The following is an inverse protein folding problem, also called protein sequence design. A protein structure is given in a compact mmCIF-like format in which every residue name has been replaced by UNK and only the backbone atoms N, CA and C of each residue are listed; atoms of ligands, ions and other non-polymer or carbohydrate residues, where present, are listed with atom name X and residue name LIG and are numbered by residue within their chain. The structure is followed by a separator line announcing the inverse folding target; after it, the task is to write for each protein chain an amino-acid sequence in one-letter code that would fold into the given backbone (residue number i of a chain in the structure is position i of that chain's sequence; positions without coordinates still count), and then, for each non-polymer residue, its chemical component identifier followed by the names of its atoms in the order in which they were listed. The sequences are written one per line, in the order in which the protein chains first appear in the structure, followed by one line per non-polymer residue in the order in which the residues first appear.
data_IF_259846413701
#
_entry.id   IF_259846413701
#
_cell.length_a   1.000
_cell.length_b   1.000
_cell.length_c   1.000
_cell.angle_alpha   90.00
_cell.angle_beta   90.00
_cell.angle_gamma   90.00
#
_symmetry.space_group_name_H-M   'P 1'
#
loop_
_entity.id
_entity.type
_entity.pdbx_description
1 polymer ?
#
# COMPACT_ATOMS: atom_id res chain seq x y z
N UNK A 1 2.10 113.86 31.94
CA UNK A 1 1.27 113.17 32.39
C UNK A 1 1.33 111.70 31.85
N UNK A 2 2.49 110.25 32.57
CA UNK A 2 2.26 109.01 32.37
C UNK A 2 1.91 108.57 30.87
N UNK A 3 1.93 107.46 30.56
CA UNK A 3 2.96 106.24 30.72
C UNK A 3 2.55 105.30 30.16
N UNK A 4 3.66 104.15 29.48
CA UNK A 4 4.10 103.10 29.23
C UNK A 4 3.37 102.56 28.17
N UNK A 5 4.04 101.90 27.10
CA UNK A 5 4.53 100.50 26.47
C UNK A 5 2.96 99.41 26.67
N UNK A 6 3.10 98.64 25.29
CA UNK A 6 3.51 97.33 25.08
C UNK A 6 3.10 96.96 24.09
N UNK A 7 4.40 95.91 23.42
CA UNK A 7 3.81 95.17 22.06
C UNK A 7 2.99 94.22 22.10
N UNK A 8 2.65 93.13 21.14
CA UNK A 8 2.59 92.20 20.52
C UNK A 8 2.63 91.84 18.95
N UNK A 9 3.20 91.06 18.54
CA UNK A 9 2.47 90.84 16.59
C UNK A 9 2.16 89.60 16.63
N UNK A 10 1.56 88.63 15.45
CA UNK A 10 2.36 87.61 15.61
C UNK A 10 2.18 87.17 13.85
N UNK A 11 3.18 87.01 13.16
CA UNK A 11 3.69 85.66 12.51
C UNK A 11 2.62 84.61 11.21
N UNK A 12 3.57 84.53 10.56
CA UNK A 12 3.11 84.32 9.11
C UNK A 12 2.56 83.00 9.27
N UNK A 13 1.69 82.25 8.29
CA UNK A 13 1.10 81.21 8.57
C UNK A 13 2.64 80.44 7.15
N UNK A 14 2.28 78.89 7.40
CA UNK A 14 3.01 78.14 6.86
C UNK A 14 2.78 77.08 6.72
N UNK A 15 1.27 76.69 5.83
CA UNK A 15 1.11 75.15 5.04
C UNK A 15 2.61 73.96 4.75
N UNK A 16 1.88 73.14 6.04
CA UNK A 16 2.52 71.65 5.66
C UNK A 16 1.75 70.93 5.00
N UNK A 17 1.64 70.19 3.73
CA UNK A 17 0.88 69.24 3.13
C UNK A 17 0.72 67.98 3.77
N UNK A 18 -0.06 67.04 4.11
CA UNK A 18 -0.44 65.81 4.59
C UNK A 18 -0.66 65.25 3.31
N UNK A 19 -0.11 64.02 3.19
CA UNK A 19 -0.22 62.73 1.73
C UNK A 19 -1.13 61.88 2.36
N UNK A 20 -1.99 60.87 1.89
CA UNK A 20 -3.03 59.94 2.79
C UNK A 20 -2.11 58.88 2.10
N UNK A 21 -1.94 58.02 3.45
CA UNK A 21 -1.52 56.59 3.56
C UNK A 21 -2.91 55.69 2.80
N UNK A 22 -2.43 54.74 1.79
CA UNK A 22 -2.98 53.81 1.26
C UNK A 22 -2.88 52.54 1.89
N UNK A 23 -4.15 52.26 2.25
CA UNK A 23 -3.91 50.91 3.68
C UNK A 23 -4.07 49.94 2.24
N UNK A 24 -3.16 48.77 2.35
CA UNK A 24 -3.60 47.16 1.38
C UNK A 24 -4.59 46.46 1.66
N UNK A 25 -5.65 46.54 0.80
CA UNK A 25 -6.60 45.10 0.83
C UNK A 25 -6.42 44.23 1.13
N UNK A 26 -6.99 43.15 1.99
CA UNK A 26 -6.51 41.92 2.33
C UNK A 26 -6.81 41.13 1.09
N UNK A 27 -5.61 40.50 0.24
CA UNK A 27 -5.86 39.72 -0.63
C UNK A 27 -6.09 38.05 0.26
N UNK A 28 -7.79 38.13 -0.13
CA UNK A 28 -8.10 36.41 0.08
C UNK A 28 -7.27 35.72 -0.68
N UNK A 29 -6.74 34.57 -0.29
CA UNK A 29 -5.95 33.67 -0.84
C UNK A 29 -6.98 32.60 -1.22
N UNK A 30 -7.62 32.61 -2.40
CA UNK A 30 -8.74 31.75 -2.54
C UNK A 30 -7.87 30.13 -3.06
N UNK A 31 -7.63 29.68 -1.69
CA UNK A 31 -7.05 27.92 -1.79
C UNK A 31 -8.44 27.55 -2.70
N UNK A 32 -8.53 27.29 -3.81
CA UNK A 32 -8.95 26.44 -5.05
C UNK A 32 -8.43 25.43 -4.67
N UNK A 33 -8.41 24.52 -3.59
CA UNK A 33 -8.26 23.02 -3.95
C UNK A 33 -8.83 22.30 -4.81
N UNK A 34 -8.94 22.30 -6.07
CA UNK A 34 -9.83 21.20 -6.83
C UNK A 34 -9.57 19.86 -6.09
N UNK A 35 -10.59 19.11 -5.92
CA UNK A 35 -10.16 17.66 -5.31
C UNK A 35 -8.99 16.94 -6.07
N UNK A 36 -8.26 16.77 -5.95
CA UNK A 36 -7.05 15.76 -7.05
C UNK A 36 -7.84 14.49 -7.35
N UNK A 37 -7.72 14.13 -8.47
CA UNK A 37 -8.14 12.74 -8.81
C UNK A 37 -7.69 12.09 -8.39
N UNK A 38 -8.37 10.98 -7.80
CA UNK A 38 -7.85 9.31 -6.72
C UNK A 38 -6.81 8.64 -7.93
N UNK A 39 -6.29 7.74 -7.21
CA UNK A 39 -5.19 6.84 -7.98
C UNK A 39 -6.17 5.76 -8.00
N UNK A 40 -6.44 5.10 -9.27
CA UNK A 40 -6.87 4.04 -9.43
C UNK A 40 -6.38 3.08 -9.88
N UNK A 41 -6.10 1.89 -8.83
CA UNK A 41 -4.89 1.31 -8.70
C UNK A 41 -5.51 -0.55 -8.78
N UNK A 42 -5.19 -1.47 -9.69
CA UNK A 42 -6.09 -2.57 -9.98
C UNK A 42 -5.32 -3.81 -9.36
N UNK A 43 -5.65 -4.26 -7.82
CA UNK A 43 -5.03 -5.35 -7.17
C UNK A 43 -5.14 -6.80 -7.24
N UNK A 44 -4.34 -7.61 -7.79
CA UNK A 44 -4.10 -9.08 -8.58
C UNK A 44 -3.82 -9.86 -7.96
N UNK A 45 -4.91 -10.46 -7.25
CA UNK A 45 -5.17 -11.32 -6.61
C UNK A 45 -4.48 -12.56 -7.28
N UNK A 46 -4.37 -13.96 -6.47
CA UNK A 46 -4.61 -15.25 -6.84
C UNK A 46 -4.92 -16.37 -5.68
N UNK A 47 -5.96 -16.34 -5.13
CA UNK A 47 -6.85 -16.91 -4.08
C UNK A 47 -6.62 -16.44 -2.54
N UNK A 48 -6.74 -17.38 -1.25
CA UNK A 48 -7.00 -16.50 -0.50
C UNK A 48 -6.60 -17.81 0.66
N UNK A 49 -4.94 -17.33 0.83
CA UNK A 49 -4.24 -18.47 1.68
C UNK A 49 -2.54 -18.47 1.38
N UNK A 50 -1.84 -18.53 2.34
CA UNK A 50 -0.38 -18.18 1.69
C UNK A 50 0.12 -19.91 0.78
N UNK A 51 -0.12 -20.68 0.87
CA UNK A 51 0.16 -21.77 0.58
C UNK A 51 -0.62 -22.40 -0.47
N UNK A 52 -1.59 -21.98 -1.22
CA UNK A 52 -2.42 -21.54 -2.24
C UNK A 52 -3.07 -20.92 -3.19
N UNK A 53 -2.69 -19.43 -2.46
CA UNK A 53 -3.43 -18.12 -3.24
C UNK A 53 -2.53 -17.41 -2.73
N UNK A 54 -3.33 -15.98 -2.42
CA UNK A 54 -2.11 -14.51 -1.81
C UNK A 54 -2.39 -14.74 -0.64
N UNK A 55 -1.11 -14.13 -0.40
CA UNK A 55 -0.82 -14.04 1.51
C UNK A 55 -2.03 -12.53 1.69
N UNK A 56 -2.45 -13.16 3.12
CA UNK A 56 -3.75 -12.43 3.80
C UNK A 56 -3.16 -11.15 4.22
N UNK A 57 -1.94 -11.24 5.27
CA UNK A 57 -1.25 -10.00 5.71
C UNK A 57 -1.01 -9.22 4.55
N UNK A 58 -0.42 -9.60 3.33
CA UNK A 58 0.12 -8.57 2.36
C UNK A 58 -0.94 -7.99 1.82
N UNK A 59 -1.57 -9.05 1.05
CA UNK A 59 -3.18 -7.86 0.59
C UNK A 59 -3.65 -7.26 1.80
N UNK A 60 -3.85 -7.18 2.68
CA UNK A 60 -4.36 -6.49 3.83
C UNK A 60 -3.61 -5.49 3.85
N UNK A 61 -2.22 -5.60 3.96
CA UNK A 61 -1.41 -4.35 4.17
C UNK A 61 -1.55 -3.28 2.87
N UNK A 62 -1.40 -3.84 1.71
CA UNK A 62 -1.30 -3.12 0.61
C UNK A 62 -2.72 -2.60 0.29
N UNK A 63 -4.30 -2.75 0.82
CA UNK A 63 -5.67 -1.98 1.18
C UNK A 63 -5.45 -0.88 1.87
N UNK A 64 -4.89 -1.21 3.19
CA UNK A 64 -4.65 -0.45 3.75
C UNK A 64 -4.07 0.81 3.54
N UNK A 65 -2.25 0.72 2.96
CA UNK A 65 -2.00 1.63 2.58
C UNK A 65 -2.46 2.21 1.44
N UNK A 66 -3.24 1.65 0.45
CA UNK A 66 -4.10 2.45 -0.78
C UNK A 66 -4.94 3.10 -0.08
N UNK A 67 -5.40 2.39 0.79
CA UNK A 67 -6.91 3.36 1.30
C UNK A 67 -6.22 4.71 1.96
N UNK A 68 -5.42 4.37 3.21
CA UNK A 68 -4.72 5.70 3.72
C UNK A 68 -3.98 6.69 2.68
N UNK A 69 -3.61 6.15 1.40
CA UNK A 69 -3.08 7.09 0.26
C UNK A 69 -4.90 7.57 -0.10
N UNK A 70 -5.99 7.44 0.11
CA UNK A 70 -7.12 7.53 -1.03
C UNK A 70 -7.23 7.08 -2.40
N UNK A 71 -6.63 6.13 -2.37
CA UNK A 71 -7.07 5.56 -3.74
C UNK A 71 -8.22 5.05 -3.89
N UNK A 72 -8.42 4.76 -5.19
CA UNK A 72 -9.72 3.68 -5.75
C UNK A 72 -9.04 2.76 -5.82
N UNK A 73 -9.60 1.65 -5.30
CA UNK A 73 -8.84 0.12 -5.74
C UNK A 73 -9.81 -0.44 -6.16
N UNK A 74 -9.61 -1.24 -7.23
CA UNK A 74 -10.61 -2.67 -7.98
C UNK A 74 -9.65 -3.61 -8.10
N UNK A 75 -10.49 -4.81 -7.42
CA UNK A 75 -9.46 -5.92 -7.29
C UNK A 75 -10.20 -7.06 -8.76
N UNK A 76 -8.70 -7.84 -8.69
CA UNK A 76 -9.04 -8.86 -10.07
C UNK A 76 -8.19 -10.13 -9.51
N UNK A 77 -9.03 -11.19 -10.06
CA UNK A 77 -8.19 -12.54 -10.16
C UNK A 77 -8.54 -13.21 -11.26
N UNK A 78 -7.82 -14.20 -11.80
CA UNK A 78 -7.92 -15.19 -12.98
C UNK A 78 -9.41 -15.73 -11.83
N UNK A 79 -10.36 -15.84 -13.67
CA UNK A 79 -10.95 -16.94 -13.52
C UNK A 79 -10.78 -18.47 -13.67
N UNK A 80 -10.25 -19.28 -13.17
CA UNK A 80 -9.49 -20.35 -12.95
C UNK A 80 -9.08 -21.48 -12.43
N UNK A 81 -9.01 -22.97 -12.07
CA UNK A 81 -9.05 -23.56 -10.30
C UNK A 81 -7.55 -23.17 -10.06
N UNK A 82 -7.42 -23.34 -8.80
CA UNK A 82 -6.49 -23.12 -8.21
C UNK A 82 -5.24 -24.77 -8.84
N UNK A 83 -4.35 -24.14 -8.75
CA UNK A 83 -3.53 -25.71 -9.07
C UNK A 83 -3.52 -26.85 -7.70
N UNK A 84 -3.50 -26.36 -6.36
CA UNK A 84 -3.67 -27.41 -5.15
C UNK A 84 -4.31 -26.58 -4.17
N UNK A 85 -5.36 -27.05 -3.80
CA UNK A 85 -5.93 -26.60 -2.45
C UNK A 85 -5.09 -27.60 -1.01
N UNK A 86 -4.46 -26.58 0.04
CA UNK A 86 -3.49 -26.47 0.72
C UNK A 86 -4.67 -26.86 2.29
N UNK A 87 -4.31 -27.85 3.09
CA UNK A 87 -4.48 -27.45 4.85
C UNK A 87 -3.19 -26.66 5.40
N UNK A 88 -4.01 -25.59 5.36
CA UNK A 88 -2.70 -24.88 6.13
C UNK A 88 -2.50 -25.02 7.82
N UNK A 89 -3.02 -25.87 8.14
CA UNK A 89 -2.58 -26.26 9.52
C UNK A 89 -1.88 -27.49 9.43
N UNK A 90 -1.61 -28.02 8.34
CA UNK A 90 -0.73 -29.72 8.05
C UNK A 90 0.08 -29.14 7.16
N UNK A 91 0.12 -27.78 5.95
CA UNK A 91 0.78 -27.78 5.04
C UNK A 91 1.25 -28.49 4.15
N UNK A 92 -0.16 -29.54 3.77
CA UNK A 92 -0.70 -30.44 2.98
C UNK A 92 -1.37 -30.19 1.71
N UNK A 93 -1.28 -30.71 0.92
CA UNK A 93 -2.12 -31.21 -0.01
C UNK A 93 -3.92 -31.71 0.41
N UNK A 94 -5.00 -30.93 0.16
CA UNK A 94 -5.85 -32.05 0.32
C UNK A 94 -6.40 -32.53 -1.02
N UNK A 95 -6.41 -33.86 -1.47
CA UNK A 95 -6.46 -34.67 -2.97
C UNK A 95 -7.77 -34.40 -3.11
N UNK A 96 -9.03 -34.44 -1.86
CA UNK A 96 -10.09 -34.25 -2.85
C UNK A 96 -11.18 -33.21 -2.78
N UNK A 97 -10.59 -31.92 -3.00
CA UNK A 97 -10.96 -30.48 -2.72
C UNK A 97 -10.32 -29.67 -3.94
N UNK A 98 -11.49 -29.23 -4.71
CA UNK A 98 -11.18 -28.53 -5.69
C UNK A 98 -11.58 -26.94 -5.24
N UNK A 99 -10.72 -25.55 -5.57
CA UNK A 99 -11.45 -24.70 -5.60
C UNK A 99 -11.43 -23.83 -6.85
N UNK A 100 -11.55 -22.25 -7.22
CA UNK A 100 -11.20 -21.43 -8.15
C UNK A 100 -10.68 -20.16 -7.26
N UNK A 101 -9.31 -19.57 -8.33
CA UNK A 101 -8.85 -18.50 -7.94
C UNK A 101 -9.51 -17.31 -7.20
N UNK A 102 -10.77 -16.95 -8.07
CA UNK A 102 -11.68 -15.98 -8.33
C UNK A 102 -12.34 -15.83 -7.23
N UNK A 103 -13.26 -17.38 -7.20
CA UNK A 103 -13.95 -17.56 -6.13
C UNK A 103 -13.54 -17.33 -4.37
N UNK A 104 -12.24 -17.45 -4.11
CA UNK A 104 -11.43 -17.58 -3.26
C UNK A 104 -10.93 -16.25 -3.08
N UNK A 105 -10.56 -15.59 -3.76
CA UNK A 105 -9.77 -13.71 -3.60
C UNK A 105 -11.44 -13.05 -3.70
N UNK A 106 -12.54 -13.59 -3.80
CA UNK A 106 -13.53 -12.73 -3.59
C UNK A 106 -13.87 -12.73 -1.76
N UNK A 107 -13.46 -13.49 -1.16
CA UNK A 107 -12.86 -13.49 0.35
C UNK A 107 -12.27 -12.32 0.79
N UNK A 108 -11.38 -12.29 0.22
CA UNK A 108 -10.59 -10.83 0.42
C UNK A 108 -11.06 -9.54 0.02
N UNK A 109 -11.84 -9.60 -1.20
CA UNK A 109 -12.21 -8.88 -1.63
C UNK A 109 -13.86 -8.13 -1.44
N UNK A 110 -14.42 -9.16 -0.45
CA UNK A 110 -16.03 -8.98 0.40
C UNK A 110 -16.38 -8.77 -1.15
N UNK A 111 -16.57 -9.61 -1.84
CA UNK A 111 -17.22 -9.92 -3.21
C UNK A 111 -16.99 -9.18 -3.99
N UNK A 112 -16.78 -7.73 -3.60
CA UNK A 112 -16.00 -6.81 -4.67
C UNK A 112 -14.98 -7.45 -5.68
N UNK A 113 -14.88 -8.13 -6.59
CA UNK A 113 -13.87 -8.72 -7.49
C UNK A 113 -14.37 -8.65 -8.68
N UNK A 114 -13.47 -8.99 -9.97
CA UNK A 114 -13.99 -8.47 -11.33
C UNK A 114 -12.79 -9.54 -11.76
N UNK A 115 -13.15 -10.76 -12.56
CA UNK A 115 -12.33 -11.61 -14.00
C UNK A 115 -11.45 -10.51 -14.02
N UNK A 116 -9.58 -10.99 -14.16
CA UNK A 116 -8.67 -10.42 -14.35
C UNK A 116 -8.63 -10.58 -16.08
N UNK A 117 -9.24 -11.15 -16.47
CA UNK A 117 -9.60 -10.75 -18.15
C UNK A 117 -10.31 -9.50 -18.40
N UNK A 118 -10.99 -9.19 -17.32
CA UNK A 118 -11.50 -7.74 -17.98
C UNK A 118 -10.29 -6.34 -17.43
N UNK A 119 -9.78 -6.53 -17.04
CA UNK A 119 -8.69 -5.88 -16.44
C UNK A 119 -7.75 -5.16 -17.71
N UNK A 120 -8.16 -3.60 -17.79
CA UNK A 120 -7.59 -2.87 -18.80
C UNK A 120 -6.41 -1.74 -17.79
N UNK A 121 -5.43 -1.48 -18.52
CA UNK A 121 -4.24 -0.58 -18.30
C UNK A 121 -4.68 0.74 -18.14
N UNK A 122 -5.91 1.13 -19.13
CA UNK A 122 -6.47 2.56 -19.51
C UNK A 122 -7.28 2.90 -18.43
N UNK A 123 -7.67 2.08 -17.95
CA UNK A 123 -8.76 2.31 -16.94
C UNK A 123 -8.30 2.41 -15.24
N UNK A 124 -7.07 2.62 -15.30
CA UNK A 124 -6.18 2.15 -14.10
C UNK A 124 -4.91 3.27 -14.17
N UNK A 125 -4.41 3.50 -12.99
CA UNK A 125 -3.13 4.30 -12.75
C UNK A 125 -2.54 3.55 -12.55
N UNK A 126 -2.21 2.57 -11.80
CA UNK A 126 -1.33 1.42 -11.48
C UNK A 126 -2.17 0.12 -11.29
N UNK A 127 -0.95 -1.42 -11.15
CA UNK A 127 -1.48 -2.48 -10.66
C UNK A 127 -0.37 -3.08 -9.92
N UNK A 128 -1.10 -3.66 -8.53
CA UNK A 128 -0.04 -4.36 -7.42
C UNK A 128 -0.56 -6.01 -7.75
N UNK A 129 0.43 -6.76 -7.29
CA UNK A 129 0.41 -8.12 -6.85
C UNK A 129 0.52 -8.44 -5.90
N UNK A 130 0.27 -9.00 -4.87
CA UNK A 130 0.63 -9.14 -3.69
C UNK A 130 1.23 -10.68 -3.93
N UNK A 131 2.05 -11.29 -3.03
CA UNK A 131 2.52 -12.66 -2.84
C UNK A 131 1.58 -13.76 -2.13
N UNK A 132 2.04 -14.36 -1.89
CA UNK A 132 2.10 -15.65 -1.46
C UNK A 132 2.64 -16.92 -3.02
N UNK A 133 2.52 -18.12 -2.36
CA UNK A 133 2.60 -19.01 -3.06
C UNK A 133 1.39 -19.07 -4.67
N UNK A 134 0.50 -18.82 -4.30
CA UNK A 134 -0.64 -18.31 -5.99
C UNK A 134 -0.04 -17.96 -6.51
N UNK A 135 0.69 -16.57 -6.40
CA UNK A 135 1.69 -15.95 -7.21
C UNK A 135 2.40 -16.66 -8.83
N UNK A 136 3.11 -17.72 -7.74
CA UNK A 136 4.24 -18.67 -7.96
C UNK A 136 3.36 -20.37 -8.64
N UNK A 137 2.26 -20.36 -8.32
CA UNK A 137 1.19 -21.59 -8.42
C UNK A 137 -0.04 -21.48 -9.39
N UNK A 138 -0.60 -19.98 -9.50
CA UNK A 138 -2.08 -19.89 -9.95
C UNK A 138 -1.68 -18.64 -10.98
N UNK A 139 -0.42 -17.53 -10.85
CA UNK A 139 -0.54 -16.77 -11.68
C UNK A 139 0.36 -16.99 -12.58
N UNK A 140 1.46 -18.40 -12.42
CA UNK A 140 2.32 -18.20 -13.15
C UNK A 140 2.73 -20.25 -12.75
N UNK A 141 3.79 -20.84 -13.45
CA UNK A 141 3.92 -22.35 -13.00
C UNK A 141 5.40 -22.40 -12.27
N UNK A 142 5.86 -21.39 -12.03
CA UNK A 142 6.73 -20.75 -11.05
C UNK A 142 7.14 -21.91 -9.98
N UNK A 143 6.12 -21.95 -9.12
CA UNK A 143 6.77 -23.39 -8.03
C UNK A 143 7.01 -24.69 -8.09
N UNK A 144 6.68 -24.69 -9.58
CA UNK A 144 6.93 -26.05 -10.48
C UNK A 144 8.02 -26.33 -11.44
N UNK A 145 8.04 -25.33 -11.99
CA UNK A 145 8.79 -24.98 -13.33
C UNK A 145 9.85 -24.30 -13.20
N UNK A 146 10.48 -23.26 -12.06
CA UNK A 146 11.14 -22.64 -11.50
C UNK A 146 11.69 -21.54 -12.79
N UNK A 147 12.60 -21.87 -13.46
CA UNK A 147 13.51 -20.66 -14.96
C UNK A 147 12.50 -21.21 -15.66
N UNK A 148 11.91 -22.08 -16.23
CA UNK A 148 11.31 -22.72 -16.81
C UNK A 148 9.47 -22.55 -17.22
N UNK A 149 9.45 -21.46 -16.16
CA UNK A 149 7.86 -21.23 -16.11
C UNK A 149 6.92 -20.40 -16.70
N UNK A 150 5.85 -20.73 -16.73
CA UNK A 150 5.20 -19.85 -18.02
C UNK A 150 4.30 -18.89 -16.70
N UNK A 151 3.91 -17.89 -17.30
CA UNK A 151 2.81 -16.96 -16.33
C UNK A 151 1.76 -16.82 -16.61
N UNK A 152 0.25 -16.84 -16.73
CA UNK A 152 -1.28 -17.00 -17.00
C UNK A 152 -1.34 -15.81 -18.24
N UNK A 153 -1.78 -16.09 -19.34
CA UNK A 153 -2.06 -15.20 -20.14
C UNK A 153 -2.08 -13.58 -19.52
N UNK A 154 -3.53 -14.08 -18.74
CA UNK A 154 -3.87 -12.66 -18.74
C UNK A 154 -2.91 -11.95 -18.03
N UNK A 155 -2.13 -12.46 -16.72
CA UNK A 155 -1.13 -11.49 -15.80
C UNK A 155 0.21 -11.15 -16.96
N UNK A 156 0.64 -11.92 -18.06
CA UNK A 156 1.34 -10.97 -18.82
C UNK A 156 0.97 -10.37 -19.52
N UNK A 157 -0.68 -10.21 -20.08
CA UNK A 157 -0.88 -8.96 -20.87
C UNK A 157 -1.22 -7.62 -19.66
N UNK A 158 -1.44 -7.86 -18.61
CA UNK A 158 -1.98 -7.32 -17.64
C UNK A 158 0.04 -6.54 -17.55
N UNK A 159 0.71 -7.11 -17.09
CA UNK A 159 2.30 -6.69 -16.82
C UNK A 159 2.70 -5.82 -18.20
N UNK A 160 2.26 -6.37 -19.24
CA UNK A 160 2.59 -5.82 -20.30
C UNK A 160 1.76 -4.24 -21.13
N UNK A 161 0.97 -4.47 -20.91
CA UNK A 161 -0.05 -3.13 -21.12
C UNK A 161 0.67 -2.31 -20.15
N UNK A 162 0.68 -2.80 -18.40
CA UNK A 162 0.95 -1.21 -17.55
C UNK A 162 2.51 -0.71 -17.89
N UNK A 163 3.16 -1.55 -18.18
CA UNK A 163 4.59 -1.64 -18.90
C UNK A 163 4.53 -0.60 -20.32
N UNK A 164 4.11 -1.21 -20.84
CA UNK A 164 4.05 -0.24 -22.43
C UNK A 164 3.26 1.31 -21.91
N UNK A 165 2.15 1.06 -21.46
CA UNK A 165 1.58 2.88 -21.13
C UNK A 165 2.42 3.62 -19.91
N UNK A 166 3.67 2.70 -19.39
CA UNK A 166 4.13 3.85 -18.82
C UNK A 166 3.83 3.99 -16.90
N UNK A 167 2.82 2.73 -16.61
CA UNK A 167 2.68 2.85 -15.58
C UNK A 167 3.10 2.00 -14.26
N UNK A 168 2.89 2.17 -12.80
CA UNK A 168 3.97 1.83 -12.61
C UNK A 168 3.23 0.15 -12.00
N UNK A 169 3.82 -0.58 -11.48
CA UNK A 169 3.88 -2.10 -11.26
C UNK A 169 4.72 -2.52 -9.90
N UNK A 170 3.30 -2.78 -9.11
CA UNK A 170 4.37 -2.99 -7.30
C UNK A 170 4.27 -4.35 -7.64
N UNK A 171 5.05 -5.22 -7.11
CA UNK A 171 4.58 -6.70 -6.45
C UNK A 171 5.44 -6.96 -4.92
N UNK A 172 5.15 -7.70 -4.32
CA UNK A 172 5.70 -8.07 -3.43
C UNK A 172 6.29 -9.73 -3.01
N UNK A 173 6.57 -9.89 -2.05
CA UNK A 173 7.20 -11.57 -1.84
C UNK A 173 8.03 -11.70 -2.87
N UNK A 174 6.87 -13.04 -3.12
CA UNK A 174 7.18 -14.10 -4.58
C UNK A 174 6.66 -13.49 -5.62
N UNK A 175 5.95 -12.52 -5.85
CA UNK A 175 5.28 -12.48 -6.88
C UNK A 175 6.46 -11.05 -7.72
N UNK A 176 7.82 -10.71 -7.56
CA UNK A 176 8.75 -10.52 -8.35
C UNK A 176 9.07 -11.56 -9.69
N UNK A 177 9.20 -12.36 -9.76
CA UNK A 177 9.09 -13.61 -10.34
C UNK A 177 8.53 -13.59 -12.00
N UNK A 178 7.06 -12.53 -11.92
CA UNK A 178 6.42 -12.72 -12.72
C UNK A 178 6.75 -11.50 -13.42
N UNK A 179 7.07 -10.45 -13.23
CA UNK A 179 7.92 -9.03 -13.54
C UNK A 179 9.39 -9.51 -14.38
N UNK A 180 9.83 -10.30 -13.17
CA UNK A 180 10.56 -10.90 -14.59
C UNK A 180 11.23 -11.54 -15.47
N UNK A 181 10.07 -12.79 -15.24
CA UNK A 181 9.89 -13.45 -16.27
C UNK A 181 9.40 -12.68 -17.72
N UNK A 182 8.15 -11.73 -17.37
CA UNK A 182 7.82 -10.88 -18.66
C UNK A 182 8.41 -9.90 -19.13
N UNK A 183 8.96 -8.77 -18.42
CA UNK A 183 9.85 -7.62 -18.10
C UNK A 183 11.45 -7.99 -18.61
N UNK A 184 11.54 -8.30 -20.41
CA UNK A 184 13.23 -7.59 -20.64
C UNK A 184 13.85 -6.72 -19.56
N UNK A 185 15.20 -7.33 -18.48
CA UNK A 185 15.86 -6.58 -18.13
C UNK A 185 15.34 -6.06 -17.00
N UNK A 186 14.15 -6.18 -16.38
CA UNK A 186 13.78 -5.40 -15.36
C UNK A 186 14.58 -5.57 -14.05
N UNK A 187 14.88 -4.90 -12.88
CA UNK A 187 15.40 -4.57 -11.74
C UNK A 187 14.57 -4.87 -10.75
N UNK A 188 14.86 -6.20 -9.62
CA UNK A 188 13.29 -7.03 -8.76
C UNK A 188 14.33 -6.41 -7.57
N UNK A 189 13.77 -6.94 -6.57
CA UNK A 189 14.13 -7.51 -4.74
C UNK A 189 13.29 -8.60 -4.59
N UNK A 190 13.86 -9.71 -4.24
CA UNK A 190 13.16 -10.33 -2.99
C UNK A 190 13.45 -10.98 -1.79
N UNK A 191 14.74 -9.70 -1.23
CA UNK A 191 15.24 -9.70 -0.17
C UNK A 191 16.59 -9.89 -0.17
N UNK A 192 17.31 -10.58 0.18
CA UNK A 192 18.46 -11.31 0.75
C UNK A 192 18.96 -12.85 -0.71
N UNK A 193 20.15 -12.55 -0.80
CA UNK A 193 20.33 -13.72 -1.69
C UNK A 193 21.56 -14.86 -1.16
N UNK A 194 21.55 -14.81 0.64
CA UNK A 194 22.03 -15.49 1.68
C UNK A 194 20.93 -16.00 2.27
N UNK A 195 20.99 -17.33 2.60
CA UNK A 195 20.22 -17.61 4.00
C UNK A 195 21.35 -16.91 5.61
N UNK A 196 20.49 -16.20 6.33
CA UNK A 196 21.00 -15.64 7.58
C UNK A 196 20.16 -16.36 8.41
N UNK A 197 20.42 -17.57 9.29
CA UNK A 197 20.06 -17.96 10.71
C UNK A 197 18.86 -18.22 10.61
N UNK A 198 17.95 -18.45 9.14
CA UNK A 198 16.53 -18.81 9.05
C UNK A 198 15.77 -17.56 8.98
N UNK A 199 15.90 -16.03 8.95
CA UNK A 199 15.81 -15.04 7.99
C UNK A 199 15.01 -14.79 7.08
N UNK A 200 15.85 -15.30 5.97
CA UNK A 200 15.72 -15.36 4.41
C UNK A 200 15.35 -16.44 3.88
N UNK A 201 14.42 -17.24 4.86
CA UNK A 201 14.15 -19.02 3.83
C UNK A 201 14.21 -19.55 2.85
N UNK A 202 14.00 -18.46 1.41
CA UNK A 202 13.90 -18.39 0.14
C UNK A 202 14.77 -17.66 -0.64
N UNK A 203 15.78 -17.26 -0.09
CA UNK A 203 17.01 -16.50 -0.12
C UNK A 203 17.48 -17.09 -2.28
N UNK A 204 17.12 -18.52 -2.16
CA UNK A 204 17.47 -19.39 -3.74
C UNK A 204 16.66 -18.61 -4.79
N UNK A 205 15.49 -17.67 -4.51
CA UNK A 205 14.72 -17.04 -5.02
C UNK A 205 15.32 -16.11 -6.10
N UNK A 206 16.48 -15.21 -5.47
CA UNK A 206 17.46 -14.56 -6.05
C UNK A 206 17.98 -15.12 -7.54
N UNK A 207 18.89 -16.28 -7.18
CA UNK A 207 19.17 -17.35 -8.76
C UNK A 207 18.29 -17.52 -9.35
N UNK A 208 16.97 -17.53 -9.41
CA UNK A 208 15.81 -17.63 -10.25
C UNK A 208 15.17 -16.10 -10.83
N UNK A 209 15.77 -15.10 -10.03
CA UNK A 209 15.38 -14.23 -10.86
C UNK A 209 16.89 -13.56 -11.83
N UNK A 210 17.70 -13.83 -10.92
CA UNK A 210 19.41 -13.97 -12.29
C UNK A 210 19.09 -14.90 -13.55
N UNK A 211 18.69 -15.85 -13.77
CA UNK A 211 18.36 -16.62 -14.68
C UNK A 211 17.56 -16.83 -15.29
N UNK A 212 16.08 -15.94 -15.02
CA UNK A 212 15.25 -15.37 -15.74
C UNK A 212 15.45 -14.27 -16.63
N UNK A 213 16.56 -13.76 -16.34
CA UNK A 213 17.30 -12.36 -17.20
C UNK A 213 16.58 -11.40 -16.72
N UNK A 214 16.89 -10.91 -15.58
CA UNK A 214 16.36 -9.48 -14.02
C UNK A 214 17.59 -9.56 -13.80
N UNK A 215 17.21 -8.41 -13.27
CA UNK A 215 18.71 -7.91 -11.91
C UNK A 215 17.93 -8.15 -10.62
N UNK A 216 18.09 -9.16 -9.84
CA UNK A 216 18.37 -9.16 -8.48
C UNK A 216 19.10 -7.83 -7.40
N UNK A 217 18.51 -7.56 -6.82
CA UNK A 217 18.84 -6.28 -5.81
C UNK A 217 18.67 -6.46 -4.79
N UNK A 218 19.52 -6.07 -3.83
CA UNK A 218 19.10 -6.47 -2.21
C UNK A 218 18.49 -5.66 -1.77
N UNK A 219 17.48 -5.93 -0.74
CA UNK A 219 16.85 -5.13 0.30
C UNK A 219 16.38 -5.87 1.42
N UNK A 220 16.60 -4.94 2.31
CA UNK A 220 15.76 -5.31 3.61
C UNK A 220 14.27 -5.31 3.39
N UNK A 221 13.55 -5.94 4.73
CA UNK A 221 12.11 -6.29 4.70
C UNK A 221 10.99 -5.30 4.49
N UNK A 222 11.72 -3.97 5.09
CA UNK A 222 11.29 -2.82 5.35
C UNK A 222 11.22 -1.71 4.13
N UNK A 223 12.41 -2.28 3.59
CA UNK A 223 12.67 -1.83 1.87
C UNK A 223 11.52 -2.03 0.94
N UNK A 224 11.81 -1.02 -0.14
CA UNK A 224 11.48 -1.51 -1.53
C UNK A 224 12.41 -1.02 -2.45
N UNK A 225 12.50 -2.10 -3.56
CA UNK A 225 13.30 -1.14 -4.66
C UNK A 225 12.56 -0.65 -5.84
N UNK A 226 13.08 -0.05 -6.50
CA UNK A 226 12.85 0.99 -7.34
C UNK A 226 13.42 0.12 -9.29
N UNK A 227 12.93 -0.10 -9.97
CA UNK A 227 12.79 0.08 -11.47
C UNK A 227 12.73 1.29 -12.28
N UNK A 228 13.50 2.10 -11.72
CA UNK A 228 13.25 3.98 -12.67
C UNK A 228 12.74 3.60 -14.38
N UNK A 229 13.86 3.02 -14.69
CA UNK A 229 13.32 2.65 -16.45
C UNK A 229 12.15 1.97 -16.72
N UNK A 230 11.85 1.32 -15.60
CA UNK A 230 10.57 0.02 -16.35
C UNK A 230 9.17 0.19 -14.99
N UNK A 231 9.63 1.68 -14.46
CA UNK A 231 8.55 1.60 -13.08
C UNK A 231 7.85 0.56 -12.73
N UNK A 232 9.08 -0.24 -11.94
CA UNK A 232 8.55 -1.43 -11.35
C UNK A 232 9.09 -1.35 -9.86
N UNK A 233 8.18 -1.25 -8.67
CA UNK A 233 8.51 -1.27 -7.72
C UNK A 233 8.61 -2.79 -6.96
N UNK A 234 8.97 -2.95 -6.12
CA UNK A 234 9.15 -4.42 -5.28
C UNK A 234 9.57 -4.50 -4.32
N UNK A 235 9.41 -5.43 -3.21
CA UNK A 235 9.53 -5.16 -1.65
C UNK A 235 9.70 -6.96 -1.30
N UNK A 236 10.71 -7.28 -0.17
CA UNK A 236 10.66 -8.74 -0.24
C UNK A 236 9.44 -9.50 0.80
N UNK A 237 8.40 -8.02 1.82
CA UNK A 237 7.90 -9.05 2.57
C UNK A 237 7.65 -10.19 2.96
N UNK A 238 6.88 -10.89 2.93
CA UNK A 238 7.33 -12.37 3.99
C UNK A 238 8.35 -13.71 3.19
N UNK A 239 9.40 -12.75 2.55
CA UNK A 239 10.08 -13.56 1.88
C UNK A 239 11.69 -13.33 2.98
N UNK A 240 11.08 -12.87 4.27
CA UNK A 240 11.87 -12.81 4.96
C UNK A 240 11.00 -13.24 6.67
N UNK A 241 11.75 -13.84 7.64
CA UNK A 241 11.09 -14.37 9.03
C UNK A 241 11.20 -12.99 9.72
N UNK A 242 10.15 -12.35 10.20
CA UNK A 242 10.29 -11.26 10.94
C UNK A 242 9.24 -10.62 11.41
N UNK A 243 8.52 -9.38 12.37
CA UNK A 243 7.87 -9.63 12.98
C UNK A 243 7.23 -8.58 12.02
N UNK A 244 5.61 -9.07 12.31
CA UNK A 244 4.54 -8.95 11.30
C UNK A 244 4.55 -7.02 10.84
N UNK A 245 4.89 -6.33 11.73
CA UNK A 245 5.01 -5.02 11.51
C UNK A 245 6.21 -4.32 10.64
N UNK A 246 6.96 -5.36 10.31
CA UNK A 246 8.16 -4.38 9.73
C UNK A 246 7.52 -5.19 8.12
N UNK A 247 7.06 -6.55 7.96
CA UNK A 247 6.55 -6.47 6.67
C UNK A 247 5.81 -5.91 6.26
N UNK A 248 4.78 -5.05 7.03
CA UNK A 248 3.63 -4.05 6.92
C UNK A 248 4.17 -2.88 6.64
N UNK A 249 5.65 -2.30 6.86
CA UNK A 249 6.17 -1.00 6.69
C UNK A 249 6.44 -1.24 5.40
N UNK A 250 7.37 -2.32 4.89
CA UNK A 250 7.95 -2.60 3.84
C UNK A 250 6.89 -2.17 2.56
N UNK A 251 5.59 -3.21 2.85
CA UNK A 251 4.80 -3.12 1.90
C UNK A 251 4.51 -1.69 1.53
N UNK A 252 4.44 -0.82 2.99
CA UNK A 252 3.97 0.45 2.99
C UNK A 252 4.79 0.92 2.10
N UNK A 253 6.34 0.92 2.02
CA UNK A 253 7.24 1.37 1.12
C UNK A 253 7.16 1.61 -0.03
N UNK A 254 6.43 0.12 -0.44
CA UNK A 254 5.93 -0.27 -2.10
C UNK A 254 5.13 0.45 -2.21
N UNK A 255 4.39 0.58 -1.72
CA UNK A 255 2.70 1.77 -2.38
C UNK A 255 2.77 3.26 -2.49
N UNK A 256 3.89 3.16 -1.30
CA UNK A 256 4.10 4.90 -1.49
C UNK A 256 5.35 5.21 -2.60
N UNK A 257 6.02 4.26 -2.94
CA UNK A 257 6.85 4.54 -4.42
C UNK A 257 5.96 4.20 -5.61
N UNK A 258 5.03 3.34 -5.78
CA UNK A 258 4.46 3.09 -6.91
C UNK A 258 3.45 4.21 -7.01
N UNK A 259 2.91 4.76 -5.91
CA UNK A 259 1.89 5.77 -6.32
C UNK A 259 2.52 7.30 -6.72
N UNK A 260 3.85 7.45 -5.97
CA UNK A 260 4.51 8.68 -6.39
C UNK A 260 5.19 8.43 -7.89
N UNK A 261 5.18 7.01 -8.65
CA UNK A 261 5.57 6.69 -10.14
C UNK A 261 4.40 7.08 -11.04
N UNK A 262 3.17 6.95 -10.35
CA UNK A 262 1.63 7.08 -11.11
C UNK A 262 1.45 8.52 -11.38
N UNK A 263 2.41 9.80 -10.62
CA UNK A 263 1.89 10.94 -10.92
C UNK A 263 1.44 11.47 -9.74
N UNK A 264 0.57 10.86 -8.87
CA UNK A 264 -0.17 11.34 -7.59
C UNK A 264 0.53 11.03 -6.58
N UNK A 265 0.31 12.49 -5.95
CA UNK A 265 1.75 12.73 -4.29
C UNK A 265 0.24 12.53 -3.58
N UNK A 266 -0.33 11.03 -3.62
CA UNK A 266 -1.30 10.38 -2.28
C UNK A 266 -0.89 10.96 -0.65
N UNK A 267 0.30 11.37 -0.34
CA UNK A 267 0.94 11.81 0.89
C UNK A 267 1.28 12.98 0.50
N UNK A 268 0.78 13.98 1.57
CA UNK A 268 0.86 15.36 1.31
C UNK A 268 2.08 15.05 2.46
N UNK A 269 3.64 16.01 1.97
CA UNK A 269 4.82 16.60 2.56
C UNK A 269 4.73 16.83 3.97
N UNK A 270 4.32 15.81 4.73
CA UNK A 270 4.17 16.25 6.42
C UNK A 270 3.63 15.57 7.41
N UNK A 271 2.65 14.41 7.46
CA UNK A 271 2.53 13.69 8.29
C UNK A 271 3.25 12.32 8.70
N UNK A 272 4.99 13.65 9.19
CA UNK A 272 5.92 12.33 10.02
C UNK A 272 5.15 12.52 11.61
N UNK A 273 5.12 11.45 12.17
CA UNK A 273 5.14 11.36 13.57
C UNK A 273 3.65 12.32 13.77
N UNK A 274 2.41 11.58 14.44
CA UNK A 274 1.94 11.75 15.50
C UNK A 274 2.97 12.00 17.16
N UNK A 275 3.41 13.04 17.15
CA UNK A 275 3.75 13.43 18.55
C UNK A 275 2.10 12.90 19.53
N UNK A 276 2.72 12.10 20.33
CA UNK A 276 1.74 12.15 21.85
C UNK A 276 1.13 13.45 22.30
N UNK A 277 0.22 13.87 21.69
CA UNK A 277 -0.66 15.16 22.59
C UNK A 277 -0.68 14.33 24.20
N UNK A 278 0.26 15.12 24.92
CA UNK A 278 -0.25 14.99 26.27
C UNK A 278 -1.66 16.08 26.87
N UNK A 279 -2.55 14.49 26.60
CA UNK A 279 -3.62 15.19 27.56
C UNK A 279 -3.66 14.54 28.83
N UNK A 280 -3.82 15.21 29.78
CA UNK A 280 -3.58 15.02 31.38
C UNK A 280 -5.56 14.51 31.23
N UNK A 281 -6.11 13.79 30.89
CA UNK A 281 -7.47 13.01 31.07
C UNK A 281 -7.01 12.01 31.96
N UNK A 282 -7.43 11.62 33.15
CA UNK A 282 -7.13 10.74 33.53
C UNK A 282 -8.29 9.48 33.38
N UNK A 283 -8.10 8.01 33.41
CA UNK A 283 -8.82 7.43 33.29
C UNK A 283 -10.08 7.21 34.14
N UNK A 284 -11.42 7.65 33.38
CA UNK A 284 -12.77 6.46 34.25
C UNK A 284 -12.65 5.64 34.45
N UNK A 285 -13.29 5.34 35.64
CA UNK A 285 -12.84 4.05 36.13
C UNK A 285 -14.61 3.31 35.94
N UNK A 286 -14.47 2.05 35.20
CA UNK A 286 -15.77 1.35 34.70
C UNK A 286 -16.10 0.63 36.51
N UNK A 287 -17.43 1.25 36.71
CA UNK A 287 -18.07 0.52 37.59
C UNK A 287 -18.44 -0.67 37.68
N UNK A 288 -18.61 -1.22 39.17
CA UNK A 288 -18.99 -2.88 38.74
C UNK A 288 -20.16 -2.95 38.38
N UNK A 289 -20.44 -3.86 37.57
CA UNK A 289 -21.71 -4.05 37.30
C UNK A 289 -21.88 -5.86 37.90
N UNK A 290 -23.03 -5.85 38.99
CA UNK A 290 -23.17 -5.78 40.30
C UNK A 290 -23.24 -7.97 40.19
N UNK A 291 -23.03 -8.11 40.95
CA UNK A 291 -23.32 -9.47 41.64
C UNK A 291 -25.17 -9.12 41.31
N UNK A 292 -25.62 -10.89 40.71
CA UNK A 292 -26.71 -11.20 41.52
C UNK A 292 -26.45 -13.00 41.79
N UNK A 293 -26.88 -12.59 43.44
CA UNK A 293 -26.93 -13.57 43.97
C UNK A 293 -27.97 -14.64 43.68
N UNK A 294 -27.98 -16.07 43.88
CA UNK A 294 -28.90 -17.09 44.40
C UNK A 294 -30.32 -17.05 44.30
N UNK A 295 -30.32 -18.30 43.81
CA UNK A 295 -31.82 -19.03 43.73
C UNK A 295 -31.73 -19.99 43.87
N UNK A 296 -31.25 -21.19 44.25
CA UNK A 296 -31.68 -22.57 44.30
C UNK A 296 -32.66 -23.18 44.59
N UNK A 297 -33.96 -23.35 44.44
CA UNK A 297 -34.63 -24.86 45.81
C UNK A 297 -34.37 -26.40 45.04
N UNK A 298 -33.85 -27.31 45.73
CA UNK A 298 -33.77 -28.61 45.43
C UNK A 298 -35.11 -29.09 46.60
N UNK A 299 -36.46 -29.40 46.15
CA UNK A 299 -36.27 -30.72 47.01
C UNK A 299 -36.77 -31.99 46.11
N UNK A 300 -35.92 -33.23 46.73
CA UNK A 300 -36.63 -34.52 46.32
C UNK A 300 -37.93 -34.73 46.20
N UNK A 301 -37.99 -35.83 45.13
CA UNK A 301 -38.89 -37.00 45.30
C UNK A 301 -38.84 -37.62 44.03
N UNK A 302 -38.79 -39.07 44.09
CA UNK A 302 -39.62 -40.34 43.30
C UNK A 302 -38.43 -40.31 42.39
#
# INVERSE_FOLDING_TARGET
MAAVRALVAPRLAAASAFAPLHAPAPRAALHSSAPRPRARVALVLSGCGVYDGTELHEASAVLVHLSRGGAEVQIFAPDVPQMHVIDHTKGQPSESETRNVLTESARIARGKITDLARLSAADHDAAIFPGGFGAAKNLSTFAVDGKDCRVHKDVERVLKEFHEAGKPIGLCCIAPVLAAKVLRGVEVTVGHEQEEGGKWPYAGTAEAIKALGAKHCVKGVTEAHVDQKNKVVTTPAFMCETALHHIHDGIGAMVKKVDRQAGQVLWPPGRAGVEPLADGSQPVPCGPQGSGEEGTPNPSGE
#
